data_IF_056438121255
#
_entry.id   IF_056438121255
#
_cell.length_a   1.000
_cell.length_b   1.000
_cell.length_c   1.000
_cell.angle_alpha   90.00
_cell.angle_beta   90.00
_cell.angle_gamma   90.00
#
_symmetry.space_group_name_H-M   'P 1'
#
loop_
_entity.id
_entity.type
_entity.pdbx_description
1 polymer ?
#
# COMPACT_ATOMS: atom_id res chain seq x y z
N UNK A 1 -19.94 -2.66 3.95
CA UNK A 1 -18.85 -2.13 2.94
C UNK A 1 -18.72 -1.13 2.23
N UNK A 2 -17.64 -0.44 2.49
CA UNK A 2 -17.90 0.34 1.41
C UNK A 2 -17.73 0.04 -0.38
N UNK A 3 -18.74 0.45 -1.10
CA UNK A 3 -18.56 0.09 -2.43
C UNK A 3 -17.21 0.93 -3.17
N UNK A 4 -16.77 1.96 -2.76
CA UNK A 4 -15.46 2.24 -3.20
C UNK A 4 -14.16 1.46 -3.31
N UNK A 5 -13.84 0.67 -2.34
CA UNK A 5 -12.89 -0.37 -2.55
C UNK A 5 -13.00 -1.70 -2.86
N UNK A 6 -14.00 -1.89 -3.80
CA UNK A 6 -14.30 -3.23 -4.37
C UNK A 6 -13.71 -2.94 -5.93
N UNK A 7 -12.61 -2.72 -5.98
CA UNK A 7 -11.71 -2.37 -6.98
C UNK A 7 -10.06 -3.60 -6.82
N UNK A 8 -10.24 -4.43 -7.97
CA UNK A 8 -9.10 -4.99 -8.38
C UNK A 8 -7.51 -4.40 -7.91
N UNK A 9 -6.57 -5.29 -7.31
CA UNK A 9 -5.49 -3.81 -6.30
C UNK A 9 -4.43 -4.29 -8.14
N UNK A 10 -4.54 -5.16 -8.73
CA UNK A 10 -3.60 -5.43 -9.69
C UNK A 10 -4.30 -4.40 -11.29
N UNK A 11 -6.02 -4.37 -10.92
CA UNK A 11 -5.70 -3.52 -12.21
C UNK A 11 -5.90 -2.00 -12.21
N UNK A 12 -6.25 -1.43 -11.39
CA UNK A 12 -5.88 -0.19 -10.57
C UNK A 12 -4.63 0.12 -10.55
N UNK A 13 -3.54 -0.64 -10.17
CA UNK A 13 -2.43 -0.43 -10.30
C UNK A 13 -1.35 -0.18 -11.45
N UNK A 14 -2.15 -1.11 -12.76
CA UNK A 14 -1.94 -0.87 -14.03
C UNK A 14 -2.31 0.38 -14.93
N UNK A 15 -3.60 0.67 -14.23
CA UNK A 15 -3.95 1.69 -15.51
C UNK A 15 -3.32 2.79 -14.22
N UNK A 16 -3.00 2.95 -13.20
CA UNK A 16 -2.28 4.31 -13.08
C UNK A 16 -0.75 4.09 -13.25
N UNK A 17 -0.11 3.05 -13.78
CA UNK A 17 1.03 3.28 -14.13
C UNK A 17 0.88 3.72 -16.25
N UNK A 18 -0.32 3.56 -16.72
CA UNK A 18 -0.60 3.42 -17.66
C UNK A 18 -0.72 2.37 -18.63
N UNK A 19 -0.64 1.37 -18.22
CA UNK A 19 -1.08 -0.08 -18.98
C UNK A 19 -2.52 -0.29 -18.64
N UNK A 20 -3.44 -0.62 -19.87
CA UNK A 20 -4.19 -1.32 -19.76
C UNK A 20 -4.62 -2.60 -18.49
N UNK A 21 -6.19 -2.42 -18.44
CA UNK A 21 -6.25 -3.61 -17.14
C UNK A 21 -6.45 -4.54 -17.88
N UNK A 22 -6.71 -5.20 -19.16
CA UNK A 22 -7.25 -6.20 -19.73
C UNK A 22 -5.71 -6.52 -20.53
N UNK A 23 -4.21 -6.27 -20.35
CA UNK A 23 -3.25 -6.74 -20.61
C UNK A 23 -2.66 -7.10 -19.79
N UNK A 24 -2.28 -8.66 -19.69
CA UNK A 24 -2.07 -9.76 -18.88
C UNK A 24 -0.58 -10.44 -19.07
N UNK A 25 0.27 -9.52 -20.22
CA UNK A 25 1.53 -9.93 -20.24
C UNK A 25 2.69 -9.10 -19.27
N UNK A 26 2.40 -8.23 -18.43
CA UNK A 26 3.24 -7.55 -17.43
C UNK A 26 2.76 -8.50 -16.81
N UNK A 27 1.82 -9.00 -15.85
CA UNK A 27 1.36 -9.20 -14.65
C UNK A 27 2.21 -9.65 -13.67
N UNK A 28 3.26 -11.05 -14.27
CA UNK A 28 4.12 -11.78 -13.69
C UNK A 28 5.50 -10.40 -13.13
N UNK A 29 5.43 -9.43 -14.32
CA UNK A 29 6.31 -8.43 -13.14
C UNK A 29 5.77 -7.97 -12.43
N UNK A 30 4.78 -7.35 -12.65
CA UNK A 30 4.19 -6.08 -11.35
C UNK A 30 4.09 -6.74 -10.18
N UNK A 31 2.93 -7.94 -10.47
CA UNK A 31 2.45 -8.84 -8.57
C UNK A 31 3.76 -8.69 -7.74
N UNK A 32 4.68 -9.16 -8.30
CA UNK A 32 5.86 -9.25 -7.01
C UNK A 32 6.44 -7.51 -6.47
N UNK A 33 6.07 -6.62 -7.44
CA UNK A 33 6.10 -4.97 -6.88
C UNK A 33 5.21 -4.61 -6.08
N UNK A 34 4.31 -5.07 -6.32
CA UNK A 34 2.84 -4.94 -5.79
C UNK A 34 2.82 -5.74 -4.06
N UNK A 35 3.13 -7.15 -4.51
CA UNK A 35 3.22 -7.72 -3.01
C UNK A 35 4.34 -7.46 -2.33
N UNK A 36 5.68 -6.40 -2.96
CA UNK A 36 6.63 -5.93 -2.00
C UNK A 36 5.92 -5.27 -1.45
N UNK A 37 5.79 -3.89 -2.02
CA UNK A 37 5.12 -2.82 -1.31
C UNK A 37 3.73 -3.41 0.22
N UNK A 38 2.94 -3.94 -0.39
CA UNK A 38 1.65 -4.96 0.32
C UNK A 38 2.66 -5.81 1.68
N UNK A 39 3.53 -6.04 1.48
CA UNK A 39 4.29 -6.80 2.50
C UNK A 39 4.68 -5.76 3.35
N UNK A 40 5.64 -4.34 3.17
CA UNK A 40 5.61 -3.55 4.04
C UNK A 40 4.54 -2.77 4.46
N UNK A 41 3.73 -2.33 4.26
CA UNK A 41 2.62 -2.03 4.76
C UNK A 41 2.27 -2.96 6.11
N UNK A 42 2.34 -4.11 5.87
CA UNK A 42 1.86 -5.58 6.87
C UNK A 42 2.78 -5.02 7.93
N UNK A 43 4.08 -5.30 7.52
CA UNK A 43 5.33 -5.02 7.84
C UNK A 43 5.26 -3.41 9.60
N UNK A 44 4.55 -2.72 8.67
CA UNK A 44 4.43 -1.33 9.43
C UNK A 44 2.94 -1.50 10.22
N UNK A 45 2.32 -2.67 10.20
CA UNK A 45 1.15 -2.65 10.67
C UNK A 45 -0.32 -2.28 10.21
N UNK A 46 0.09 -1.92 8.78
CA UNK A 46 -1.10 -1.24 8.12
C UNK A 46 -1.59 -2.43 7.11
N UNK A 47 -2.97 -2.89 7.58
CA UNK A 47 -3.94 -3.63 6.77
C UNK A 47 -4.21 -5.08 7.39
N UNK A 48 -4.04 -6.15 6.90
CA UNK A 48 -4.82 -7.25 7.07
C UNK A 48 -3.61 -7.57 8.29
N UNK A 49 -4.09 -8.64 9.46
CA UNK A 49 -3.12 -9.13 10.60
C UNK A 49 -2.25 -10.44 9.89
N UNK A 50 -2.83 -11.14 8.67
CA UNK A 50 -2.09 -11.67 8.51
C UNK A 50 -1.70 -11.50 7.23
N UNK A 51 -0.37 -12.03 6.54
CA UNK A 51 0.26 -11.33 5.26
C UNK A 51 -0.73 -11.75 3.86
N UNK A 52 -0.91 -10.01 3.22
CA UNK A 52 -1.93 -10.52 2.46
C UNK A 52 -0.98 -10.24 1.17
N UNK A 53 -0.97 -11.10 -0.45
CA UNK A 53 -0.96 -11.30 -1.13
C UNK A 53 -1.83 -11.45 -2.22
N UNK A 54 -1.34 -10.85 -3.57
CA UNK A 54 -2.39 -10.55 -5.08
C UNK A 54 -1.44 -11.93 -5.81
N UNK A 55 -2.26 -12.74 -6.52
CA UNK A 55 -1.69 -13.67 -7.44
C UNK A 55 -2.61 -13.52 -8.63
N UNK A 56 -3.63 -12.47 -9.14
CA UNK A 56 -4.00 -12.16 -10.11
C UNK A 56 -5.07 -10.78 -10.16
N UNK A 57 -6.15 -10.50 -10.95
CA UNK A 57 -7.11 -9.52 -10.78
C UNK A 57 -8.24 -9.97 -9.41
N UNK A 58 -8.26 -10.74 -8.84
CA UNK A 58 -9.46 -11.28 -8.24
C UNK A 58 -9.25 -10.52 -7.13
N UNK A 59 -8.13 -10.16 -6.01
CA UNK A 59 -8.07 -9.55 -5.16
C UNK A 59 -8.05 -8.19 -5.12
N UNK A 60 -8.88 -7.47 -3.83
CA UNK A 60 -9.43 -6.04 -3.95
C UNK A 60 -8.87 -5.44 -2.71
N UNK A 61 -8.90 -4.02 -2.89
CA UNK A 61 -8.85 -3.17 -1.69
C UNK A 61 -9.76 -3.68 -0.27
N UNK A 62 -10.91 -3.97 -0.63
CA UNK A 62 -11.89 -4.45 0.08
C UNK A 62 -11.62 -5.57 0.60
N UNK A 63 -10.77 -6.69 0.45
CA UNK A 63 -10.05 -7.57 0.53
C UNK A 63 -8.77 -7.41 1.81
N UNK A 64 -7.80 -6.59 1.25
CA UNK A 64 -6.74 -5.45 1.98
C UNK A 64 -7.10 -5.02 3.14
N UNK A 65 -8.40 -4.21 3.42
CA UNK A 65 -8.48 -3.14 4.12
C UNK A 65 -9.88 -3.97 5.23
N UNK A 66 -10.08 -5.16 5.25
CA UNK A 66 -11.81 -5.81 5.55
C UNK A 66 -11.46 -5.78 6.95
N UNK A 67 -10.83 -5.08 8.24
CA UNK A 67 -10.55 -5.24 9.48
C UNK A 67 -10.33 -4.01 9.88
N UNK A 68 -10.90 -2.46 9.39
CA UNK A 68 -10.75 -1.15 9.77
C UNK A 68 -9.61 -0.72 10.11
N UNK A 69 -9.67 0.44 8.84
CA UNK A 69 -8.42 1.79 8.87
C UNK A 69 -9.46 2.99 8.43
N UNK A 70 -8.69 4.05 8.87
CA UNK A 70 -9.07 5.50 7.97
C UNK A 70 -9.27 5.59 6.76
N UNK A 71 -10.02 6.53 6.65
CA UNK A 71 -10.17 7.08 5.12
C UNK A 71 -8.89 7.60 4.49
N UNK A 72 -8.20 8.11 5.28
CA UNK A 72 -6.67 8.79 5.04
C UNK A 72 -5.50 7.59 5.12
N UNK A 73 -5.91 7.06 6.07
CA UNK A 73 -3.92 5.94 6.02
C UNK A 73 -4.41 4.85 4.69
N UNK A 74 -5.61 4.83 4.37
CA UNK A 74 -5.88 3.72 3.21
C UNK A 74 -5.76 4.39 1.75
N UNK A 75 -5.80 5.54 1.72
CA UNK A 75 -5.20 6.50 0.60
C UNK A 75 -3.57 7.06 0.38
N UNK A 76 -3.12 7.05 1.91
CA UNK A 76 -1.63 6.75 1.69
C UNK A 76 -1.27 5.70 1.38
N UNK A 77 -1.58 4.57 1.77
CA UNK A 77 -0.99 3.22 1.24
C UNK A 77 -1.49 2.69 -0.14
N UNK A 78 -2.65 3.14 -0.82
CA UNK A 78 -2.27 3.20 -1.67
C UNK A 78 -1.40 4.00 -2.98
N UNK A 79 -1.19 5.14 -2.46
CA UNK A 79 -0.52 6.03 -3.05
C UNK A 79 0.79 5.79 -2.85
N UNK A 80 1.34 5.10 -1.84
CA UNK A 80 2.76 3.94 -1.59
C UNK A 80 2.72 3.06 -2.74
N UNK A 81 1.45 1.91 -2.54
CA UNK A 81 2.23 1.04 -3.43
C UNK A 81 1.50 1.20 -5.16
N UNK A 82 1.05 2.49 -5.15
CA UNK A 82 1.50 3.19 -7.02
C UNK A 82 2.77 3.42 -7.17
N UNK A 83 2.83 4.52 -6.19
CA UNK A 83 4.59 5.38 -6.41
C UNK A 83 5.69 4.08 -6.65
N UNK A 84 5.45 3.01 -5.59
CA UNK A 84 6.93 1.84 -5.61
C UNK A 84 6.35 1.49 -6.63
N UNK A 85 5.45 0.99 -7.44
CA UNK A 85 5.29 -0.32 -8.51
C UNK A 85 5.80 1.19 -9.82
N UNK A 86 5.22 2.18 -9.67
CA UNK A 86 5.67 3.11 -11.17
C UNK A 86 6.98 3.63 -11.15
N UNK A 87 8.09 3.78 -9.53
CA UNK A 87 9.29 4.00 -9.33
C UNK A 87 10.19 2.97 -10.40
N UNK A 88 9.50 1.15 -10.22
CA UNK A 88 10.43 0.54 -10.78
C UNK A 88 9.97 0.59 -11.97
N UNK A 89 8.91 0.62 -12.84
CA UNK A 89 8.76 0.56 -14.09
C UNK A 89 8.96 1.48 -15.16
N UNK A 90 8.81 2.68 -14.73
CA UNK A 90 8.87 3.73 -15.54
C UNK A 90 9.84 4.58 -14.33
N UNK A 91 11.29 4.21 -14.09
CA UNK A 91 12.30 5.26 -13.14
C UNK A 91 12.33 6.20 -13.92
N UNK A 92 12.37 7.66 -13.25
CA UNK A 92 12.48 8.82 -13.73
C UNK A 92 13.34 8.88 -14.47
N UNK A 93 13.59 9.64 -15.44
CA UNK A 93 15.64 9.55 -16.40
C UNK A 93 15.78 11.07 -15.50
N UNK A 94 15.64 11.90 -14.66
CA UNK A 94 15.68 13.10 -14.40
C UNK A 94 16.20 12.77 -12.60
N UNK A 95 17.68 12.73 -12.74
CA UNK A 95 18.10 12.95 -11.29
C UNK A 95 17.12 13.72 -10.35
N UNK A 96 17.07 14.83 -10.71
CA UNK A 96 16.28 15.74 -9.68
C UNK A 96 14.69 14.84 -9.16
N UNK A 97 13.87 14.60 -10.31
CA UNK A 97 12.25 13.70 -10.01
C UNK A 97 12.87 12.47 -9.36
N UNK A 98 14.20 11.77 -9.30
CA UNK A 98 14.10 10.68 -9.13
C UNK A 98 14.66 11.10 -7.23
N UNK A 99 15.24 11.81 -7.08
CA UNK A 99 15.23 12.29 -5.75
C UNK A 99 14.11 13.27 -4.86
N UNK A 100 13.25 13.81 -5.74
CA UNK A 100 11.68 13.98 -5.17
C UNK A 100 10.89 12.69 -4.83
N UNK A 101 11.11 12.05 -5.82
CA UNK A 101 10.41 10.68 -6.13
C UNK A 101 10.66 9.17 -4.44
N UNK A 102 11.83 9.67 -4.14
CA UNK A 102 12.32 9.11 -3.03
C UNK A 102 12.39 9.45 -1.91
N UNK A 103 11.71 10.97 -2.00
CA UNK A 103 11.55 11.88 -0.15
C UNK A 103 9.90 11.54 -0.86
N UNK A 104 8.86 12.01 -1.40
CA UNK A 104 7.84 11.38 -1.33
C UNK A 104 7.65 9.96 -0.47
N UNK A 105 8.25 8.62 -1.26
CA UNK A 105 8.56 7.63 -0.88
C UNK A 105 8.48 7.00 0.99
N UNK A 106 9.75 7.90 1.18
CA UNK A 106 10.42 8.37 2.45
C UNK A 106 9.34 8.94 3.30
N UNK A 107 8.83 9.67 2.76
CA UNK A 107 7.96 10.80 3.87
C UNK A 107 6.80 9.92 3.72
N UNK A 108 5.70 9.33 3.25
CA UNK A 108 4.90 7.85 3.22
C UNK A 108 5.10 7.04 4.23
N UNK A 109 5.89 6.75 3.74
CA UNK A 109 6.46 5.18 4.90
C UNK A 109 6.95 5.84 6.57
N UNK A 110 7.53 7.03 6.69
CA UNK A 110 7.50 7.70 8.26
C UNK A 110 6.12 7.71 8.52
N UNK A 111 5.47 8.68 7.66
CA UNK A 111 3.89 8.87 8.60
C UNK A 111 3.34 7.73 8.33
N UNK A 112 3.26 6.89 7.81
CA UNK A 112 2.31 5.44 7.91
C UNK A 112 2.90 4.81 9.21
N UNK A 113 4.73 4.54 9.56
CA UNK A 113 5.21 3.77 10.98
C UNK A 113 4.16 4.78 11.63
N UNK A 114 4.88 6.26 11.87
CA UNK A 114 4.29 6.66 12.96
C UNK A 114 2.15 6.76 13.01
N UNK A 115 1.71 7.05 12.35
CA UNK A 115 0.22 6.77 12.72
C UNK A 115 -0.13 5.23 13.16
N UNK A 116 0.51 3.90 12.83
CA UNK A 116 0.77 2.82 12.94
C UNK A 116 1.20 2.82 14.56
N UNK A 117 2.62 3.30 15.11
CA UNK A 117 3.12 2.99 16.20
C UNK A 117 1.98 4.32 17.53
N UNK A 118 1.41 5.65 17.13
CA UNK A 118 0.22 5.97 17.66
C UNK A 118 -0.68 5.31 17.93
N UNK A 119 -1.44 4.35 17.17
CA UNK A 119 -2.49 2.83 17.41
C UNK A 119 -1.63 2.26 18.23
N UNK A 120 -0.93 1.82 17.93
CA UNK A 120 -0.25 0.87 19.16
C UNK A 120 0.36 1.54 20.80
N UNK A 121 0.92 2.14 20.73
CA UNK A 121 0.75 3.05 21.71
C UNK A 121 -0.38 3.04 23.26
N UNK A 122 -1.84 3.80 21.97
CA UNK A 122 -3.13 4.06 22.78
C UNK A 122 -3.62 2.76 23.63
N UNK A 123 -3.23 1.48 23.02
CA UNK A 123 -3.58 -0.05 23.88
C UNK A 123 -2.23 -0.07 24.66
N UNK A 124 -1.45 0.43 24.77
CA UNK A 124 -0.34 -0.01 25.65
C UNK A 124 -0.26 1.09 26.93
N UNK A 125 -1.09 2.15 26.94
CA UNK A 125 -0.93 3.09 27.83
C UNK A 125 -2.19 2.73 28.99
N UNK A 126 -3.32 1.64 28.58
CA UNK A 126 -4.22 1.40 28.96
C UNK A 126 -4.07 -0.12 30.87
N UNK A 127 -2.97 -1.06 30.03
CA UNK A 127 -2.36 -1.76 31.14
C UNK A 127 -2.25 -1.55 32.10
N UNK A 128 -1.56 -0.47 33.07
CA UNK A 128 -1.71 0.15 34.11
C UNK A 128 -2.06 0.64 35.51
N UNK A 129 -3.34 0.58 35.23
CA UNK A 129 -3.98 0.94 36.49
C UNK A 129 -5.05 -0.37 37.45
N UNK A 130 -3.49 -1.44 37.82
CA UNK A 130 -4.07 -1.76 38.51
C UNK A 130 -3.76 -3.24 38.87
N UNK A 131 -2.81 -2.97 40.13
CA UNK A 131 -2.43 -3.65 41.45
C UNK A 131 -1.63 -3.27 42.21
#
# INVERSE_FOLDING_TARGET
MNDAYNVSILDQVKTQIGYPADVRVFDNAIIPVVNSALAFLHQVGIGPSIPFMITGPTETWADFWAQSETDTTTAMAMEYVHLKVWSVFDPPSKVGMQDTLREMLTELENRMTDISDAANSVYRGGDNCGN
#
